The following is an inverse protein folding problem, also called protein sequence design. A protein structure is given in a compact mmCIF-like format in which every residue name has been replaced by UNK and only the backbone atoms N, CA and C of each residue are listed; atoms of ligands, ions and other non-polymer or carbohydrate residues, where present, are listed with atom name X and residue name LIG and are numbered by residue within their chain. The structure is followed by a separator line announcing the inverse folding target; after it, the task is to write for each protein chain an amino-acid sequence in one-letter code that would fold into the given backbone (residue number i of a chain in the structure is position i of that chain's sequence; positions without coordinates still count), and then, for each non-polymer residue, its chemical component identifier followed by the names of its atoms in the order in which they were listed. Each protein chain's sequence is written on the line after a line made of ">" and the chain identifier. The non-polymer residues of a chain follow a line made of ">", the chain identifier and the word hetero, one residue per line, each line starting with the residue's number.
data_IF_085182861599
#
_entry.id   IF_085182861599
#
_cell.length_a   1.000
_cell.length_b   1.000
_cell.length_c   1.000
_cell.angle_alpha   90.00
_cell.angle_beta   90.00
_cell.angle_gamma   90.00
#
_symmetry.space_group_name_H-M   'P 1'
#
loop_
_entity.id
_entity.type
_entity.pdbx_description
1 polymer ?
#
# COMPACT_ATOMS: atom_id res chain seq x y z
N UNK A 1 16.64 11.00 34.51
CA UNK A 1 15.55 10.98 34.73
C UNK A 1 14.64 10.57 33.33
N UNK A 2 15.57 9.70 32.39
CA UNK A 2 15.04 10.32 30.81
C UNK A 2 13.89 9.50 30.38
N UNK A 3 12.75 10.22 30.17
CA UNK A 3 11.33 9.77 29.60
C UNK A 3 11.41 8.70 28.59
N UNK A 4 11.57 7.34 28.69
CA UNK A 4 11.54 6.67 27.64
C UNK A 4 10.27 6.59 27.24
N UNK A 5 10.02 7.01 26.57
CA UNK A 5 9.03 7.44 25.94
C UNK A 5 8.42 6.06 25.36
N UNK A 6 8.30 4.76 26.04
CA UNK A 6 7.95 3.47 25.19
C UNK A 6 7.19 3.37 24.13
N UNK A 7 7.66 3.37 22.61
CA UNK A 7 6.53 3.50 21.46
C UNK A 7 5.97 2.10 22.03
N UNK A 8 4.60 2.60 21.36
CA UNK A 8 2.84 2.00 22.19
C UNK A 8 3.50 0.33 21.02
N UNK A 9 3.01 -0.66 21.21
CA UNK A 9 3.09 -1.97 20.62
C UNK A 9 2.62 -1.78 19.05
N UNK A 10 1.56 -0.95 18.87
CA UNK A 10 0.43 -0.15 18.17
C UNK A 10 1.09 0.66 16.85
N UNK A 11 2.45 1.65 17.49
CA UNK A 11 3.27 2.33 16.69
C UNK A 11 3.91 1.64 15.71
N UNK A 12 4.65 0.61 16.24
CA UNK A 12 5.26 -0.65 15.96
C UNK A 12 4.98 -1.42 14.20
N UNK A 13 3.44 -1.39 14.78
CA UNK A 13 2.71 -2.38 13.50
C UNK A 13 2.40 -1.52 12.58
N UNK A 14 1.98 0.04 12.73
CA UNK A 14 2.02 1.00 11.96
C UNK A 14 3.09 1.03 10.84
N UNK A 15 4.34 1.63 11.61
CA UNK A 15 5.49 1.78 10.81
C UNK A 15 6.09 0.43 10.20
N UNK A 16 5.96 -0.70 10.42
CA UNK A 16 5.85 -1.98 9.77
C UNK A 16 5.03 -1.80 8.52
N UNK A 17 3.35 -1.81 8.65
CA UNK A 17 3.08 -1.91 7.50
C UNK A 17 3.00 0.00 6.54
N UNK A 18 3.78 0.58 7.18
CA UNK A 18 3.59 1.48 6.09
C UNK A 18 5.23 1.10 4.80
N UNK A 19 5.95 0.77 5.79
CA UNK A 19 7.19 -0.15 5.47
C UNK A 19 6.95 -1.37 3.82
N UNK A 20 5.83 -2.11 4.36
CA UNK A 20 5.40 -3.15 3.34
C UNK A 20 4.92 -2.47 2.31
N UNK A 21 3.61 -1.02 2.82
CA UNK A 21 3.03 -0.66 1.36
C UNK A 21 4.14 0.12 0.42
N UNK A 22 5.18 0.61 1.04
CA UNK A 22 5.87 1.14 0.37
C UNK A 22 6.45 0.52 -0.63
N UNK A 23 7.53 -0.77 -0.03
CA UNK A 23 7.83 -1.53 -0.62
C UNK A 23 6.95 -2.29 -1.79
N UNK A 24 6.04 -2.66 -1.70
CA UNK A 24 4.85 -2.82 -2.65
C UNK A 24 4.66 -2.03 -3.49
N UNK A 25 4.31 -0.80 -3.45
CA UNK A 25 4.15 0.44 -4.31
C UNK A 25 5.51 0.55 -5.43
N UNK A 26 7.01 0.46 -5.02
CA UNK A 26 8.24 0.34 -5.94
C UNK A 26 8.15 -1.00 -6.76
N UNK A 27 7.53 -2.22 -6.23
CA UNK A 27 7.61 -3.85 -7.01
C UNK A 27 6.26 -2.81 -7.84
N UNK A 28 5.16 -2.78 -7.86
CA UNK A 28 4.41 -2.51 -8.58
C UNK A 28 4.26 -1.67 -9.84
N UNK A 29 5.40 -0.29 -9.54
CA UNK A 29 6.05 0.70 -10.17
C UNK A 29 6.88 -0.21 -11.52
N UNK A 30 7.67 -0.70 -10.98
CA UNK A 30 8.85 -1.81 -11.49
C UNK A 30 8.04 -2.39 -12.57
N UNK A 31 6.91 -3.08 -12.05
CA UNK A 31 5.88 -4.40 -12.66
C UNK A 31 5.04 -3.39 -13.55
N UNK A 32 4.69 -2.52 -13.57
CA UNK A 32 3.68 -1.70 -14.47
C UNK A 32 4.35 -0.48 -15.13
N UNK A 33 5.86 -0.87 -15.19
CA UNK A 33 6.63 0.26 -15.99
C UNK A 33 5.77 1.10 -17.31
N UNK A 34 4.51 0.59 -18.04
CA UNK A 34 4.31 1.41 -19.30
C UNK A 34 2.93 2.66 -18.69
N UNK A 35 3.03 2.36 -17.05
CA UNK A 35 2.35 3.86 -16.78
C UNK A 35 2.85 4.63 -15.86
N UNK A 36 2.26 5.48 -15.57
CA UNK A 36 2.84 6.82 -15.28
C UNK A 36 3.38 6.17 -13.22
N UNK A 37 4.32 6.70 -12.45
CA UNK A 37 4.43 5.96 -11.14
C UNK A 37 3.38 6.39 -10.73
N UNK A 38 2.96 7.44 -10.87
CA UNK A 38 1.70 8.53 -10.36
C UNK A 38 0.56 7.77 -10.15
N UNK A 39 0.25 7.29 -11.09
CA UNK A 39 -0.88 6.45 -11.58
C UNK A 39 -0.70 5.03 -10.64
N UNK A 40 0.18 4.36 -10.87
CA UNK A 40 0.51 3.28 -9.64
C UNK A 40 0.35 3.56 -8.03
N UNK A 41 1.03 4.78 -7.89
CA UNK A 41 1.03 5.48 -6.28
C UNK A 41 -0.39 6.06 -6.26
N UNK A 42 -1.62 6.19 -7.01
CA UNK A 42 -2.77 6.62 -6.62
C UNK A 42 -3.79 5.37 -6.51
N UNK A 43 -3.50 3.97 -7.10
CA UNK A 43 -4.13 3.28 -7.11
C UNK A 43 -3.68 2.63 -5.63
N UNK A 44 -2.12 2.64 -5.40
CA UNK A 44 -2.04 1.63 -4.13
C UNK A 44 -2.93 2.72 -2.92
N UNK A 45 -2.42 4.32 -2.95
CA UNK A 45 -3.24 5.27 -2.11
C UNK A 45 -4.29 4.64 -1.57
N UNK A 46 -5.35 4.46 -3.05
CA UNK A 46 -6.52 4.40 -3.06
C UNK A 46 -7.43 2.95 -2.41
N UNK A 47 -6.24 2.22 -2.63
CA UNK A 47 -6.88 0.70 -1.74
C UNK A 47 -6.05 0.98 -0.78
N UNK A 48 -5.09 1.64 -0.13
CA UNK A 48 -4.92 1.71 1.67
C UNK A 48 -6.26 2.63 1.73
N UNK A 49 -6.76 3.67 1.77
CA UNK A 49 -7.57 4.35 2.04
C UNK A 49 -8.95 3.34 2.26
N UNK A 50 -9.16 2.53 1.33
CA UNK A 50 -10.15 1.85 1.37
C UNK A 50 -10.05 0.56 2.52
N UNK A 51 -8.92 0.41 3.23
CA UNK A 51 -9.02 -0.68 4.44
C UNK A 51 -8.73 0.54 5.67
N UNK A 52 -9.03 1.75 5.36
CA UNK A 52 -8.61 3.00 6.87
C UNK A 52 -9.46 2.75 8.21
N UNK A 53 -10.75 2.02 7.46
CA UNK A 53 -11.52 1.86 8.57
C UNK A 53 -11.73 -0.08 9.02
N UNK A 54 -10.97 -0.91 8.50
CA UNK A 54 -10.84 -2.09 8.47
C UNK A 54 -10.13 -2.47 9.71
N UNK A 55 -11.22 -3.56 10.41
CA UNK A 55 -11.04 -3.80 11.91
C UNK A 55 -9.97 -4.82 12.12
N UNK A 56 -9.24 -5.75 11.70
CA UNK A 56 -8.43 -6.73 11.02
C UNK A 56 -7.22 -5.82 10.01
N UNK A 57 -5.82 -5.43 10.15
CA UNK A 57 -4.99 -5.00 9.72
C UNK A 57 -4.13 -6.61 9.32
N UNK A 58 -3.92 -7.56 9.82
CA UNK A 58 -3.44 -8.17 9.45
C UNK A 58 -3.10 -8.65 7.74
N UNK A 59 -4.34 -8.41 7.04
CA UNK A 59 -4.81 -8.41 5.80
C UNK A 59 -4.29 -7.85 4.84
N UNK A 60 -4.17 -6.22 5.43
CA UNK A 60 -4.43 -4.99 4.80
C UNK A 60 -3.73 -5.13 3.74
N UNK A 61 -2.21 -5.22 3.54
CA UNK A 61 -1.26 -5.29 2.47
C UNK A 61 -1.52 -6.52 1.51
N UNK A 62 -2.01 -7.63 1.60
CA UNK A 62 -2.77 -8.64 0.41
C UNK A 62 -4.00 -7.77 -0.10
N UNK A 63 -4.87 -7.31 0.35
CA UNK A 63 -6.18 -6.54 -0.03
C UNK A 63 -5.64 -5.18 -1.05
N UNK A 64 -4.81 -4.48 -0.02
CA UNK A 64 -4.11 -3.90 -1.20
C UNK A 64 -3.51 -3.58 -2.16
N UNK A 65 -2.84 -4.79 -2.20
CA UNK A 65 -2.48 -5.16 -3.54
C UNK A 65 -2.77 -5.94 -4.40
N UNK A 66 -3.89 -6.70 -4.28
CA UNK A 66 -4.84 -7.08 -4.83
C UNK A 66 -6.01 -6.04 -5.63
N UNK A 67 -6.34 -5.25 -4.66
CA UNK A 67 -6.96 -3.90 -5.40
C UNK A 67 -6.11 -3.36 -6.69
N UNK A 68 -4.57 -2.62 -6.09
CA UNK A 68 -3.97 -2.24 -6.87
C UNK A 68 -3.86 -2.83 -8.20
N UNK A 69 -3.13 -4.15 -8.22
CA UNK A 69 -3.18 -4.94 -9.26
C UNK A 69 -4.38 -5.01 -10.29
N UNK A 70 -5.64 -5.02 -9.87
CA UNK A 70 -6.94 -4.54 -10.87
C UNK A 70 -7.40 -3.73 -11.41
N UNK A 71 -7.10 -2.92 -10.70
CA UNK A 71 -6.92 -1.28 -10.65
C UNK A 71 -6.15 -0.92 -12.06
N UNK A 72 -4.89 -1.43 -11.99
CA UNK A 72 -3.40 -1.27 -12.89
C UNK A 72 -3.59 -2.23 -14.33
N UNK A 73 -4.46 -3.42 -14.42
CA UNK A 73 -4.51 -4.12 -14.85
C UNK A 73 -5.94 -4.14 -16.12
N UNK A 74 -6.67 -3.19 -15.58
CA UNK A 74 -8.16 -2.89 -16.23
C UNK A 74 -6.89 -1.37 -17.15
N UNK A 75 -6.10 -0.46 -16.34
CA UNK A 75 -5.68 0.34 -16.91
C UNK A 75 -5.10 0.21 -18.10
N UNK A 76 -3.71 -0.66 -18.15
CA UNK A 76 -3.05 -1.54 -19.55
C UNK A 76 -4.40 -1.98 -20.29
N UNK A 77 -5.27 -2.86 -20.39
CA UNK A 77 -6.37 -3.26 -20.91
C UNK A 77 -6.84 -2.03 -21.70
N UNK A 78 -6.71 -0.76 -21.17
CA UNK A 78 -8.08 -0.18 -22.02
C UNK A 78 -6.88 1.04 -22.72
N UNK A 79 -5.55 0.89 -22.86
CA UNK A 79 -4.61 1.50 -23.26
C UNK A 79 -3.82 0.70 -24.77
N UNK A 80 -4.35 -0.97 -24.77
CA UNK A 80 -4.24 -1.65 -25.96
C UNK A 80 -5.27 -1.35 -27.07
#
# INVERSE_FOLDING_TARGET
>A
MDGQSASSPDTDRQEHERREIAALTERLTSRYSTLPASVVEAAVRTAEDSMRDARIRDYVLIFVERRARAALDQRVKNSI
#
